data_IF_075424456095
#
_entry.id   IF_075424456095
#
_cell.length_a   1.000
_cell.length_b   1.000
_cell.length_c   1.000
_cell.angle_alpha   90.00
_cell.angle_beta   90.00
_cell.angle_gamma   90.00
#
_symmetry.space_group_name_H-M   'P 1'
#
loop_
_entity.id
_entity.type
_entity.pdbx_description
1 polymer ?
#
# COMPACT_ATOMS: atom_id res chain seq x y z
N UNK A 1 -3.95 -24.67 -1.50
CA UNK A 1 -4.03 -23.51 -2.55
C UNK A 1 -2.67 -23.42 -3.58
N UNK A 2 -3.02 -23.72 -4.47
CA UNK A 2 -1.83 -23.61 -5.64
C UNK A 2 -1.47 -21.81 -5.16
N UNK A 3 0.28 -21.66 -5.91
CA UNK A 3 0.95 -20.55 -5.84
C UNK A 3 0.25 -19.76 -6.86
N UNK A 4 -0.29 -20.08 -7.99
CA UNK A 4 -1.28 -19.07 -8.77
C UNK A 4 -2.62 -18.48 -8.03
N UNK A 5 -3.03 -19.50 -7.43
CA UNK A 5 -4.28 -18.82 -6.62
C UNK A 5 -3.87 -18.58 -5.31
N UNK A 6 -2.97 -18.39 -4.37
CA UNK A 6 -2.08 -17.43 -3.75
C UNK A 6 -2.03 -16.09 -4.20
N UNK A 7 -1.14 -16.33 -5.31
CA UNK A 7 -0.71 -14.68 -6.02
C UNK A 7 -1.89 -13.95 -6.58
N UNK A 8 -3.64 -14.39 -6.96
CA UNK A 8 -4.63 -14.15 -6.96
C UNK A 8 -4.99 -13.50 -6.01
N UNK A 9 -4.90 -13.98 -4.57
CA UNK A 9 -5.28 -12.88 -3.66
C UNK A 9 -4.63 -12.03 -3.42
N UNK A 10 -3.35 -12.06 -3.52
CA UNK A 10 -2.26 -11.16 -2.85
C UNK A 10 -2.22 -10.09 -3.63
N UNK A 11 -2.72 -9.96 -5.15
CA UNK A 11 -2.66 -9.19 -6.40
C UNK A 11 -3.93 -8.55 -6.09
N UNK A 12 -5.42 -8.67 -5.74
CA UNK A 12 -6.32 -8.33 -4.93
C UNK A 12 -6.35 -7.73 -3.69
N UNK A 13 -5.41 -8.23 -2.94
CA UNK A 13 -5.45 -7.21 -1.93
C UNK A 13 -4.31 -6.19 -1.93
N UNK A 14 -3.67 -5.55 -2.99
CA UNK A 14 -2.85 -5.07 -3.57
C UNK A 14 -3.41 -4.23 -3.80
N UNK A 15 -4.51 -4.51 -4.92
CA UNK A 15 -5.06 -3.69 -5.86
C UNK A 15 -5.83 -2.71 -4.96
N UNK A 16 -6.77 -3.49 -3.63
CA UNK A 16 -7.77 -2.91 -2.89
C UNK A 16 -7.02 -1.40 -2.07
N UNK A 17 -5.63 -2.02 -1.46
CA UNK A 17 -4.68 -0.97 -1.00
C UNK A 17 -4.64 0.23 -2.13
N UNK A 18 -4.46 0.05 -3.00
CA UNK A 18 -3.84 0.64 -4.33
C UNK A 18 -5.41 1.51 -4.61
N UNK A 19 -6.16 0.94 -4.69
CA UNK A 19 -7.54 1.68 -5.04
C UNK A 19 -8.04 2.92 -3.82
N UNK A 20 -7.60 2.74 -2.53
CA UNK A 20 -8.32 3.22 -1.25
C UNK A 20 -7.08 4.02 -1.35
N UNK A 21 -6.02 4.05 -1.29
CA UNK A 21 -4.94 5.00 -1.42
C UNK A 21 -5.05 5.99 -2.62
N UNK A 22 -5.51 5.66 -3.77
CA UNK A 22 -5.70 6.46 -4.64
C UNK A 22 -7.09 7.74 -4.35
N UNK A 23 -8.13 7.01 -3.70
CA UNK A 23 -9.19 7.95 -3.35
C UNK A 23 -8.63 8.95 -2.32
N UNK A 24 -7.80 8.51 -1.08
CA UNK A 24 -7.37 9.25 -0.25
C UNK A 24 -6.57 10.52 -1.13
N UNK A 25 -5.67 9.74 -1.47
CA UNK A 25 -4.80 10.77 -2.24
C UNK A 25 -5.76 12.13 -3.58
N UNK A 26 -6.53 11.83 -3.70
CA UNK A 26 -7.73 12.44 -4.51
C UNK A 26 -8.23 13.78 -3.14
N UNK A 27 -8.76 12.99 -2.28
CA UNK A 27 -9.18 14.16 -1.26
C UNK A 27 -7.91 14.90 -1.26
N UNK A 28 -6.75 14.21 -0.55
CA UNK A 28 -5.52 15.35 -0.39
C UNK A 28 -5.81 16.07 -1.18
N UNK A 29 -5.29 15.99 -2.28
CA UNK A 29 -5.29 16.84 -3.63
C UNK A 29 -5.50 18.32 -3.11
N UNK A 30 -6.70 18.63 -2.67
CA UNK A 30 -7.36 19.73 -2.41
C UNK A 30 -6.66 20.82 -1.16
N UNK A 31 -5.72 20.27 -0.82
CA UNK A 31 -5.28 20.82 0.78
C UNK A 31 -3.57 20.37 0.61
N UNK A 32 -2.73 19.54 -0.04
CA UNK A 32 -1.68 19.56 -0.37
C UNK A 32 -1.01 20.41 -1.04
N UNK A 33 0.21 20.66 -1.31
CA UNK A 33 1.16 20.72 -0.56
C UNK A 33 1.13 21.07 0.98
N UNK A 34 1.81 19.93 1.99
CA UNK A 34 1.46 21.09 3.43
C UNK A 34 2.94 21.69 3.29
N UNK A 35 2.60 22.57 4.25
CA UNK A 35 3.37 24.08 4.58
C UNK A 35 3.19 24.38 6.06
N UNK A 36 3.87 24.76 6.92
CA UNK A 36 3.85 25.30 8.58
C UNK A 36 2.28 25.45 8.62
N UNK A 37 1.93 26.66 7.50
CA UNK A 37 0.59 27.00 7.99
C UNK A 37 -0.76 26.25 7.51
N UNK A 38 -0.24 24.90 6.54
CA UNK A 38 -1.80 24.28 6.61
C UNK A 38 -1.26 23.24 7.81
N UNK A 39 -0.22 22.95 8.28
CA UNK A 39 0.08 22.04 9.26
C UNK A 39 -1.00 21.95 10.26
N UNK A 40 -1.09 23.84 10.59
CA UNK A 40 -1.71 23.65 12.12
C UNK A 40 -3.27 23.89 11.86
N UNK A 41 -3.49 24.41 10.61
CA UNK A 41 -4.95 24.43 10.34
C UNK A 41 -5.78 23.36 9.94
N UNK A 42 -4.66 21.85 10.12
CA UNK A 42 -5.73 20.06 9.28
C UNK A 42 -6.73 20.00 10.70
N UNK A 43 -7.99 20.02 10.02
CA UNK A 43 -9.03 19.25 10.49
C UNK A 43 -8.81 18.18 10.73
N UNK A 44 -9.46 17.36 11.80
CA UNK A 44 -9.14 16.03 12.29
C UNK A 44 -9.60 14.67 11.10
N UNK A 45 -10.36 15.49 10.22
CA UNK A 45 -10.84 14.56 8.99
C UNK A 45 -9.66 14.73 8.15
N UNK A 46 -8.99 15.93 8.02
CA UNK A 46 -7.33 15.82 7.08
C UNK A 46 -6.63 14.89 7.80
N UNK A 47 -6.68 14.83 8.42
CA UNK A 47 -5.46 14.00 9.61
C UNK A 47 -5.90 12.40 9.71
N UNK A 48 -7.17 12.31 9.69
CA UNK A 48 -7.84 11.09 9.12
C UNK A 48 -7.47 11.03 7.72
N UNK A 49 -7.44 11.03 6.98
CA UNK A 49 -6.88 10.82 5.46
C UNK A 49 -5.22 10.54 5.34
N UNK A 50 -4.42 11.46 5.97
CA UNK A 50 -2.95 11.31 6.12
C UNK A 50 -2.99 9.79 7.12
N UNK A 51 -3.12 9.46 7.90
CA UNK A 51 -3.42 8.01 8.58
C UNK A 51 -3.48 7.07 7.74
N UNK A 52 -4.76 7.06 6.86
CA UNK A 52 -5.39 6.33 5.28
C UNK A 52 -4.13 6.11 4.99
N UNK A 53 -3.52 7.06 4.17
CA UNK A 53 -2.45 7.16 3.50
C UNK A 53 -1.29 6.53 3.74
N UNK A 54 -0.53 6.96 4.72
CA UNK A 54 0.10 6.04 5.56
C UNK A 54 0.28 4.69 5.92
N UNK A 55 -0.95 4.49 6.69
CA UNK A 55 -1.49 3.04 6.70
C UNK A 55 -1.32 2.45 5.69
N UNK A 56 -2.15 2.82 4.23
CA UNK A 56 -2.58 1.89 3.01
C UNK A 56 -1.14 1.72 2.28
N UNK A 57 -0.31 2.55 2.43
CA UNK A 57 1.24 2.28 1.81
C UNK A 57 1.94 1.61 2.66
N UNK A 58 2.10 1.54 3.53
CA UNK A 58 2.78 0.30 4.60
C UNK A 58 2.41 -0.84 4.03
N UNK A 59 1.01 -0.99 4.28
CA UNK A 59 0.01 -2.60 4.33
C UNK A 59 0.34 -2.88 2.52
N UNK A 60 0.39 -1.94 1.45
CA UNK A 60 0.69 -2.11 0.37
C UNK A 60 2.39 -2.72 0.08
N UNK A 61 3.17 -2.04 0.52
CA UNK A 61 4.28 -2.31 0.48
C UNK A 61 4.76 -3.79 1.15
N UNK A 62 3.83 -4.27 2.35
CA UNK A 62 4.11 -5.34 3.08
C UNK A 62 4.01 -6.50 2.19
N UNK A 63 2.64 -5.99 1.96
CA UNK A 63 1.93 -7.29 0.74
C UNK A 63 2.41 -7.86 -0.32
N UNK A 64 3.44 -6.71 -1.01
CA UNK A 64 4.23 -6.20 -2.17
C UNK A 64 5.72 -7.50 -1.86
N UNK A 65 6.19 -6.88 -0.87
CA UNK A 65 7.33 -7.41 -0.35
C UNK A 65 7.21 -8.64 0.06
N UNK A 66 6.68 -9.58 1.36
CA UNK A 66 6.26 -10.56 1.85
C UNK A 66 5.21 -11.41 1.26
N UNK A 67 4.97 -11.25 0.25
CA UNK A 67 3.71 -12.05 -0.32
C UNK A 67 3.82 -12.29 -2.07
N UNK A 68 3.43 -11.26 -2.21
CA UNK A 68 3.75 -11.05 -3.87
C UNK A 68 5.33 -11.66 -4.55
N UNK A 69 6.47 -10.61 -4.09
CA UNK A 69 7.56 -11.21 -4.25
C UNK A 69 8.25 -12.49 -4.09
N UNK A 70 7.98 -13.16 -3.15
CA UNK A 70 7.98 -14.64 -2.74
C UNK A 70 7.13 -15.42 -3.80
N UNK A 71 6.17 -15.40 -4.06
CA UNK A 71 5.34 -15.98 -5.51
C UNK A 71 5.90 -15.72 -6.01
N UNK A 72 5.99 -14.58 -6.60
CA UNK A 72 6.67 -14.35 -8.39
C UNK A 72 8.05 -15.63 -8.21
N UNK A 73 8.88 -15.67 -7.58
CA UNK A 73 10.21 -16.22 -7.19
C UNK A 73 9.50 -17.49 -7.21
N UNK A 74 9.25 -18.22 -6.27
CA UNK A 74 8.55 -19.84 -6.35
C UNK A 74 7.97 -20.21 -8.28
N UNK A 75 7.11 -19.00 -8.21
CA UNK A 75 6.13 -19.60 -10.18
C UNK A 75 7.17 -19.56 -10.83
N UNK A 76 8.43 -18.04 -10.85
CA UNK A 76 9.50 -18.30 -11.92
C UNK A 76 10.60 -19.50 -11.80
N UNK A 77 10.14 -20.12 -10.81
CA UNK A 77 11.72 -21.17 -10.56
C UNK A 77 12.72 -20.37 -9.51
N UNK A 78 13.20 -19.25 -9.08
CA UNK A 78 13.93 -18.30 -8.99
C UNK A 78 13.89 -18.97 -7.27
N UNK A 79 15.64 -18.96 -7.13
CA UNK A 79 16.07 -19.24 -5.86
C UNK A 79 15.11 -17.97 -4.93
N UNK A 80 14.48 -18.37 -4.03
CA UNK A 80 14.04 -17.11 -2.88
C UNK A 80 15.34 -16.99 -2.09
N UNK A 81 16.10 -15.43 -2.11
CA UNK A 81 16.82 -14.80 -1.29
C UNK A 81 16.77 -15.59 0.35
N UNK A 82 17.36 -15.96 0.72
CA UNK A 82 17.36 -16.64 2.46
C UNK A 82 17.79 -14.99 2.93
N UNK A 83 16.94 -14.71 4.07
CA UNK A 83 17.52 -14.15 4.92
C UNK A 83 19.16 -14.52 6.03
N UNK A 84 20.36 -13.83 5.62
CA UNK A 84 21.37 -14.11 6.35
C UNK A 84 21.37 -13.23 7.54
#
# INVERSE_FOLDING_TARGET
MTPEQLMHIYLNECRLHAEILAEALKEASAWLPLNAETMERLTKEQLRILDQLAYRFTKLQDTMSQKVLPTILELAQEPIASDA
#
